data_IF_301751665402
#
_entry.id   IF_301751665402
#
_cell.length_a   1.000
_cell.length_b   1.000
_cell.length_c   1.000
_cell.angle_alpha   90.00
_cell.angle_beta   90.00
_cell.angle_gamma   90.00
#
_symmetry.space_group_name_H-M   'P 1'
#
loop_
_entity.id
_entity.type
_entity.pdbx_description
1 polymer ?
#
# COMPACT_ATOMS: atom_id res chain seq x y z
N UNK A 1 22.87 -27.65 -7.20
CA UNK A 1 22.33 -26.80 -6.48
C UNK A 1 21.60 -25.51 -7.26
N UNK A 2 20.43 -25.19 -7.35
CA UNK A 2 19.39 -24.11 -7.77
C UNK A 2 19.95 -22.91 -7.80
N UNK A 3 20.96 -22.07 -8.35
CA UNK A 3 20.71 -20.62 -8.05
C UNK A 3 19.73 -19.90 -8.62
N UNK A 4 18.98 -19.12 -7.84
CA UNK A 4 17.65 -18.17 -8.77
C UNK A 4 18.50 -17.13 -9.21
N UNK A 5 18.69 -16.97 -10.28
CA UNK A 5 19.35 -15.84 -10.89
C UNK A 5 18.78 -14.59 -10.54
N UNK A 6 19.07 -13.61 -10.03
CA UNK A 6 18.36 -12.19 -10.12
C UNK A 6 17.20 -12.06 -11.23
N UNK A 7 17.33 -12.04 -12.29
CA UNK A 7 16.30 -12.22 -13.66
C UNK A 7 15.16 -13.14 -13.18
N UNK A 8 15.39 -14.22 -12.52
CA UNK A 8 14.09 -15.11 -12.07
C UNK A 8 13.29 -14.00 -11.51
N UNK A 9 13.39 -13.18 -10.38
CA UNK A 9 13.17 -12.15 -9.09
C UNK A 9 11.98 -11.77 -10.51
N UNK A 10 12.17 -11.08 -11.05
CA UNK A 10 10.89 -10.41 -11.92
C UNK A 10 9.56 -11.28 -12.56
N UNK A 11 9.70 -12.95 -11.75
CA UNK A 11 8.24 -13.18 -11.49
C UNK A 11 7.30 -12.96 -10.77
N UNK A 12 7.36 -11.87 -10.10
CA UNK A 12 6.14 -10.98 -8.84
C UNK A 12 5.97 -9.49 -9.08
N UNK A 13 6.13 -8.87 -10.45
CA UNK A 13 5.09 -8.03 -10.76
C UNK A 13 3.94 -7.79 -11.18
N UNK A 14 3.01 -8.81 -10.14
CA UNK A 14 1.73 -8.92 -10.18
C UNK A 14 1.22 -9.27 -12.13
N UNK A 15 2.05 -10.48 -12.38
CA UNK A 15 0.94 -11.06 -13.52
C UNK A 15 -0.33 -11.98 -13.04
N UNK A 16 -1.25 -11.55 -13.02
CA UNK A 16 -2.31 -12.19 -12.78
C UNK A 16 -2.37 -13.62 -12.96
N UNK A 17 -1.29 -14.27 -14.05
CA UNK A 17 -1.23 -15.76 -14.36
C UNK A 17 -0.37 -16.02 -13.23
N UNK A 18 0.79 -15.28 -12.70
CA UNK A 18 1.72 -16.12 -11.55
C UNK A 18 0.54 -16.72 -10.72
N UNK A 19 1.29 -17.88 -9.68
CA UNK A 19 0.29 -18.98 -8.68
C UNK A 19 0.12 -18.11 -7.59
N UNK A 20 0.83 -16.77 -7.27
CA UNK A 20 0.86 -15.99 -6.35
C UNK A 20 -0.36 -14.71 -6.67
N UNK A 21 -0.33 -14.32 -7.63
CA UNK A 21 -1.53 -13.77 -8.28
C UNK A 21 -2.94 -14.26 -8.17
N UNK A 22 -2.79 -15.31 -8.32
CA UNK A 22 -4.62 -15.87 -8.38
C UNK A 22 -4.61 -16.44 -6.87
N UNK A 23 -3.98 -16.85 -5.92
CA UNK A 23 -3.62 -16.95 -5.15
C UNK A 23 -4.79 -15.68 -3.95
N UNK A 24 -4.18 -14.68 -4.06
CA UNK A 24 -4.29 -13.53 -3.84
C UNK A 24 -6.02 -12.95 -4.25
N UNK A 25 -6.09 -13.14 -5.33
CA UNK A 25 -7.86 -12.70 -6.21
C UNK A 25 -8.29 -13.97 -5.53
N UNK A 26 -7.89 -15.06 -4.98
CA UNK A 26 -9.19 -16.00 -4.51
C UNK A 26 -9.55 -15.65 -2.95
N UNK A 27 -7.88 -15.17 -2.64
CA UNK A 27 -7.99 -14.33 -1.31
C UNK A 27 -9.78 -13.22 -1.20
N UNK A 28 -9.07 -12.48 -1.73
CA UNK A 28 -9.85 -11.01 -1.95
C UNK A 28 -11.49 -11.23 -2.31
N UNK A 29 -11.65 -12.01 -3.30
CA UNK A 29 -12.52 -12.16 -4.40
C UNK A 29 -13.42 -14.02 -4.13
N UNK A 30 -12.76 -14.30 -3.04
CA UNK A 30 -13.36 -16.41 -3.07
C UNK A 30 -14.21 -15.85 -1.71
N UNK A 31 -13.46 -15.10 -0.63
CA UNK A 31 -13.81 -15.19 1.36
C UNK A 31 -13.94 -14.12 1.60
N UNK A 32 -14.28 -12.86 0.92
CA UNK A 32 -14.60 -11.70 1.28
C UNK A 32 -15.64 -10.49 0.74
N UNK A 33 -17.12 -11.75 1.00
CA UNK A 33 -18.15 -11.05 1.26
C UNK A 33 -18.33 -9.51 1.73
N UNK A 34 -18.56 -8.62 0.73
CA UNK A 34 -19.02 -6.81 1.25
C UNK A 34 -18.10 -6.26 1.92
N UNK A 35 -17.37 -5.56 1.87
CA UNK A 35 -16.46 -4.86 3.11
C UNK A 35 -16.98 -3.47 3.06
N UNK A 36 -17.65 -3.80 4.65
CA UNK A 36 -18.01 -2.64 5.15
C UNK A 36 -17.10 -1.37 5.02
N UNK A 37 -17.37 -0.23 4.79
CA UNK A 37 -16.59 1.08 5.05
C UNK A 37 -16.08 1.25 6.46
N UNK A 38 -14.55 1.20 6.64
CA UNK A 38 -14.24 1.98 7.90
C UNK A 38 -14.94 3.09 8.45
N UNK A 39 -15.10 2.74 9.99
CA UNK A 39 -15.97 4.02 10.60
C UNK A 39 -14.90 5.01 12.02
N UNK A 40 -13.63 3.87 12.40
CA UNK A 40 -12.79 4.21 13.44
C UNK A 40 -11.32 4.47 12.44
N UNK A 41 -10.47 5.05 13.51
CA UNK A 41 -8.50 5.46 12.64
C UNK A 41 -8.19 4.42 11.88
N UNK A 42 -8.14 5.01 10.41
CA UNK A 42 -7.93 4.46 8.85
C UNK A 42 -7.28 3.17 9.56
N UNK A 43 -6.01 3.29 9.91
CA UNK A 43 -4.94 2.43 9.79
C UNK A 43 -5.01 0.94 10.60
N UNK A 44 -6.16 1.22 11.82
CA UNK A 44 -6.16 0.00 12.34
C UNK A 44 -7.54 -0.96 12.04
N UNK A 45 -7.69 -0.60 11.34
CA UNK A 45 -9.14 -1.44 10.37
C UNK A 45 -8.00 -1.60 9.17
N UNK A 46 -7.63 -1.68 8.55
CA UNK A 46 -6.48 -1.94 7.19
C UNK A 46 -6.05 -2.54 8.21
N UNK A 47 -5.23 -2.58 9.25
CA UNK A 47 -4.63 -4.31 9.57
C UNK A 47 -5.31 -5.21 9.87
N UNK A 48 -6.43 -5.16 9.93
CA UNK A 48 -7.45 -6.48 9.93
C UNK A 48 -7.98 -6.87 8.85
N UNK A 49 -7.87 -6.01 7.85
CA UNK A 49 -8.45 -6.61 6.31
C UNK A 49 -7.27 -6.76 6.10
N UNK A 50 -6.00 -6.55 5.73
CA UNK A 50 -5.04 -6.46 5.10
C UNK A 50 -4.01 -8.12 5.60
N UNK A 51 -4.22 -8.45 7.52
CA UNK A 51 -3.77 -9.45 8.24
C UNK A 51 -4.52 -10.85 7.15
N UNK A 52 -5.94 -10.50 6.51
CA UNK A 52 -6.81 -11.42 6.22
C UNK A 52 -6.41 -11.63 4.67
N UNK A 53 -6.12 -10.42 3.84
CA UNK A 53 -5.71 -10.32 2.41
C UNK A 53 -4.61 -11.53 2.44
N UNK A 54 -3.78 -10.95 3.22
CA UNK A 54 -2.21 -11.48 2.82
C UNK A 54 -1.41 -12.64 4.06
N UNK A 55 -2.26 -13.60 4.21
CA UNK A 55 -2.69 -14.24 5.46
C UNK A 55 -1.49 -15.12 4.40
N UNK A 56 -0.31 -15.67 5.19
CA UNK A 56 1.10 -16.51 4.83
C UNK A 56 1.60 -15.75 3.50
N UNK A 57 1.65 -14.51 3.61
CA UNK A 57 2.51 -13.42 2.58
C UNK A 57 3.38 -12.69 3.28
N UNK A 58 3.57 -12.99 4.85
CA UNK A 58 4.93 -12.20 5.63
C UNK A 58 4.40 -10.86 5.33
N UNK A 59 3.15 -10.51 5.98
CA UNK A 59 2.51 -8.93 6.18
C UNK A 59 3.11 -8.42 7.74
N UNK A 60 3.70 -6.94 7.80
CA UNK A 60 4.68 -6.44 8.45
C UNK A 60 4.04 -5.40 8.68
N UNK A 61 3.51 -4.85 10.22
CA UNK A 61 3.17 -3.27 10.54
C UNK A 61 4.06 -2.59 11.25
N UNK A 62 3.96 -1.11 10.26
CA UNK A 62 5.05 -0.02 11.21
C UNK A 62 6.39 -0.44 10.74
N UNK A 63 6.63 -1.01 10.04
CA UNK A 63 8.45 -1.59 9.33
C UNK A 63 9.55 -0.74 9.19
N UNK A 64 10.09 -0.98 9.36
CA UNK A 64 11.45 0.18 9.16
C UNK A 64 11.98 0.01 7.82
N UNK A 65 12.28 0.53 6.68
CA UNK A 65 12.93 0.83 5.74
C UNK A 65 14.35 1.84 5.84
N UNK A 66 15.46 1.45 6.36
CA UNK A 66 16.37 2.48 6.55
C UNK A 66 16.07 3.45 7.19
N UNK A 67 16.22 4.86 7.44
CA UNK A 67 15.59 5.32 8.53
C UNK A 67 14.58 5.86 8.57
N UNK A 68 13.68 5.23 8.10
CA UNK A 68 12.00 5.32 7.43
C UNK A 68 10.90 4.16 8.28
N UNK A 69 10.17 4.62 8.55
CA UNK A 69 9.33 3.61 9.19
C UNK A 69 7.71 3.85 7.96
N UNK A 70 7.58 2.53 7.24
CA UNK A 70 5.93 2.25 6.94
C UNK A 70 5.23 1.94 7.03
N UNK A 71 3.68 1.92 6.82
CA UNK A 71 2.53 1.75 7.64
C UNK A 71 2.69 -0.33 7.54
N UNK A 72 2.54 -1.03 6.54
CA UNK A 72 2.69 -1.70 6.31
C UNK A 72 3.51 -2.38 4.78
N UNK A 73 4.28 -3.75 5.21
CA UNK A 73 5.38 -4.37 4.27
C UNK A 73 4.94 -5.72 4.21
N UNK A 74 4.51 -6.11 3.19
CA UNK A 74 4.48 -7.67 2.75
C UNK A 74 5.94 -7.95 1.79
N UNK A 75 6.55 -8.70 2.61
CA UNK A 75 7.69 -9.24 2.57
C UNK A 75 8.01 -10.07 0.88
N UNK A 76 7.09 -10.84 1.02
CA UNK A 76 6.94 -12.22 0.05
C UNK A 76 6.37 -11.02 -1.65
N UNK A 77 6.20 -9.84 -1.65
CA UNK A 77 5.79 -9.61 -2.49
C UNK A 77 6.52 -7.95 -2.53
N UNK A 78 7.56 -7.77 -1.86
CA UNK A 78 8.73 -6.56 -2.02
C UNK A 78 7.85 -5.32 -1.99
N UNK A 79 6.71 -5.59 -1.36
CA UNK A 79 5.34 -4.23 -1.37
C UNK A 79 5.58 -3.43 0.04
N UNK A 80 5.46 -2.08 -0.24
CA UNK A 80 4.93 -1.50 0.71
C UNK A 80 3.72 -0.92 0.31
N UNK A 81 2.69 -0.49 1.33
CA UNK A 81 1.83 0.29 1.52
C UNK A 81 2.00 1.08 2.43
N UNK A 82 1.11 2.69 2.36
CA UNK A 82 0.52 3.58 2.83
C UNK A 82 -0.44 3.95 3.20
N UNK A 83 -0.96 4.09 4.04
CA UNK A 83 -2.32 4.78 4.51
C UNK A 83 -2.20 6.27 4.66
N UNK A 84 -3.06 7.05 3.87
CA UNK A 84 -2.67 8.50 4.58
C UNK A 84 -1.25 9.43 4.33
N UNK A 85 -0.24 8.61 3.37
CA UNK A 85 0.85 9.04 3.09
C UNK A 85 1.33 10.71 3.21
N UNK A 86 0.35 10.93 2.50
CA UNK A 86 -0.07 12.36 2.47
C UNK A 86 0.10 13.82 3.53
N UNK A 87 -0.60 12.87 4.78
CA UNK A 87 -0.71 13.41 6.26
C UNK A 87 0.45 13.25 7.29
N UNK A 88 1.56 13.98 6.92
CA UNK A 88 2.62 14.10 7.64
C UNK A 88 2.26 15.57 8.41
N UNK A 89 2.32 15.62 9.96
CA UNK A 89 2.52 16.88 10.69
C UNK A 89 3.62 17.63 10.31
N UNK A 90 4.74 17.03 9.53
CA UNK A 90 5.98 17.67 9.40
C UNK A 90 6.21 17.48 7.95
N UNK A 91 5.45 17.37 6.99
CA UNK A 91 5.57 17.24 5.23
C UNK A 91 6.88 17.99 5.00
N UNK A 92 7.95 17.78 4.49
CA UNK A 92 8.94 18.38 3.69
C UNK A 92 9.04 17.45 2.25
N UNK A 93 8.10 17.97 1.12
CA UNK A 93 8.00 17.71 -0.43
C UNK A 93 8.98 16.90 -0.51
N UNK A 94 10.38 17.59 -0.59
CA UNK A 94 11.59 17.62 -1.13
C UNK A 94 12.09 15.92 0.25
N UNK A 95 12.18 16.00 1.27
CA UNK A 95 12.82 14.84 1.82
C UNK A 95 11.42 13.96 1.60
N UNK A 96 10.69 13.64 1.47
CA UNK A 96 9.44 13.35 1.22
C UNK A 96 9.61 12.07 -0.36
N UNK A 97 9.99 13.08 -1.18
CA UNK A 97 10.53 12.63 -2.55
C UNK A 97 11.97 11.73 -2.31
N UNK A 98 12.74 12.39 -1.68
CA UNK A 98 14.21 11.22 -1.17
C UNK A 98 13.78 10.10 -0.78
N UNK A 99 12.92 10.23 0.00
CA UNK A 99 12.16 9.08 0.89
C UNK A 99 11.60 7.92 -0.33
N UNK A 100 10.47 8.34 -1.00
CA UNK A 100 9.87 7.87 -1.76
C UNK A 100 10.66 6.81 -2.91
N UNK A 101 11.80 7.73 -2.91
CA UNK A 101 13.24 7.41 -4.05
C UNK A 101 13.91 6.33 -3.38
N UNK A 102 14.13 6.13 -1.97
CA UNK A 102 14.71 5.16 -1.43
C UNK A 102 13.92 4.17 -1.75
N UNK A 103 12.95 3.99 -0.88
CA UNK A 103 12.18 2.82 -1.04
C UNK A 103 11.61 2.12 -2.73
N UNK A 104 11.14 2.81 -3.24
CA UNK A 104 10.87 2.69 -4.57
C UNK A 104 12.29 2.02 -5.55
N UNK A 105 13.40 1.95 -4.93
CA UNK A 105 14.43 1.29 -5.49
C UNK A 105 14.53 -0.13 -5.75
N UNK A 106 13.98 -0.70 -4.31
CA UNK A 106 13.33 -2.39 -4.18
C UNK A 106 12.13 -2.60 -3.95
N UNK A 107 11.47 -1.45 -3.83
CA UNK A 107 10.22 -2.10 -3.46
C UNK A 107 9.24 -1.84 -4.49
N UNK A 108 8.06 -2.05 -4.53
CA UNK A 108 6.72 -1.64 -5.01
C UNK A 108 6.26 -0.62 -3.77
N UNK A 109 5.59 0.58 -4.41
CA UNK A 109 5.08 1.41 -3.39
C UNK A 109 3.63 1.89 -3.56
N UNK A 110 2.18 1.60 -2.80
CA UNK A 110 1.27 2.04 -3.24
C UNK A 110 0.62 3.00 -2.08
N UNK A 111 0.21 4.21 -2.37
CA UNK A 111 -0.33 4.88 -1.44
C UNK A 111 -1.90 4.99 -1.76
N UNK A 112 -2.18 5.04 -0.23
CA UNK A 112 -4.35 5.40 -0.28
C UNK A 112 -4.80 6.39 0.65
N UNK A 113 -5.77 6.47 0.26
CA UNK A 113 -6.71 7.52 1.14
C UNK A 113 -7.35 6.16 1.60
N UNK A 114 -7.96 6.18 3.20
CA UNK A 114 -8.05 5.20 4.33
C UNK A 114 -9.85 4.62 3.68
N UNK A 115 -10.15 6.17 3.09
CA UNK A 115 -11.66 5.80 2.63
C UNK A 115 -12.03 5.03 1.24
N UNK A 116 -10.30 4.66 0.63
CA UNK A 116 -10.80 3.39 -0.61
C UNK A 116 -11.40 2.59 -0.21
N UNK A 117 -12.13 1.61 -1.00
CA UNK A 117 -12.57 0.14 -1.10
C UNK A 117 -11.33 -0.47 -1.71
N UNK A 118 -11.70 -1.80 -1.08
CA UNK A 118 -10.72 -3.05 -1.12
C UNK A 118 -10.65 -3.10 -2.81
N UNK A 119 -11.53 -3.25 -3.51
CA UNK A 119 -11.08 -3.36 -4.55
C UNK A 119 -10.24 -1.90 -4.98
N UNK A 120 -10.44 -0.78 -5.31
CA UNK A 120 -9.47 0.10 -5.80
C UNK A 120 -7.92 -0.29 -5.12
N UNK A 121 -7.83 -0.51 -3.77
CA UNK A 121 -6.97 -0.88 -3.14
C UNK A 121 -5.98 -1.55 -3.55
N UNK A 122 -6.95 -3.53 -3.94
CA UNK A 122 -5.65 -4.27 -5.33
C UNK A 122 -5.95 -4.12 -6.46
N UNK A 123 -6.30 -3.58 -6.79
CA UNK A 123 -6.48 -2.86 -8.48
C UNK A 123 -5.37 -2.17 -8.48
N UNK A 124 -4.95 -1.08 -7.41
CA UNK A 124 -3.63 0.11 -7.62
C UNK A 124 -2.28 -1.34 -7.18
N UNK A 125 -2.51 -2.25 -6.08
CA UNK A 125 -1.86 -2.85 -5.80
C UNK A 125 -0.86 -3.82 -7.32
N UNK A 126 -2.13 -4.42 -7.94
CA UNK A 126 -2.09 -5.23 -9.43
C UNK A 126 -1.44 -4.63 -10.14
N UNK A 127 -1.10 -3.18 -10.53
CA UNK A 127 -1.00 -2.08 -10.82
C UNK A 127 0.96 -2.06 -10.55
N UNK A 128 1.09 -2.19 -9.55
CA UNK A 128 2.12 -1.54 -8.82
C UNK A 128 3.65 -2.33 -9.50
N UNK A 129 4.41 -1.82 -10.04
CA UNK A 129 5.75 -2.88 -10.41
C UNK A 129 6.75 -2.14 -9.36
N UNK A 130 7.71 -3.07 -9.66
CA UNK A 130 9.15 -2.71 -8.73
C UNK A 130 9.64 -1.06 -9.53
N UNK A 131 9.88 -0.55 -8.46
CA UNK A 131 10.63 0.84 -9.27
C UNK A 131 9.35 2.09 -9.16
N UNK A 132 8.24 1.27 -9.04
CA UNK A 132 7.03 2.57 -9.41
C UNK A 132 6.25 2.96 -7.92
N UNK A 133 5.45 3.98 -8.14
CA UNK A 133 4.51 4.38 -6.98
C UNK A 133 3.52 4.38 -7.45
N UNK A 134 2.09 3.75 -7.02
CA UNK A 134 0.88 4.21 -6.99
C UNK A 134 -0.15 4.88 -5.71
N UNK A 135 -0.26 6.15 -6.58
CA UNK A 135 -1.30 6.87 -5.51
C UNK A 135 -2.72 6.54 -6.01
N UNK A 136 -3.11 6.62 -5.07
CA UNK A 136 -4.73 6.08 -5.16
C UNK A 136 -5.66 7.17 -4.02
N UNK A 137 -5.33 8.60 -4.93
CA UNK A 137 -5.81 9.82 -4.04
C UNK A 137 -5.25 10.69 -4.92
N UNK A 138 -6.36 11.86 -4.94
CA UNK A 138 -5.94 13.21 -6.08
C UNK A 138 -6.08 14.10 -4.58
N UNK A 139 -4.68 14.42 -4.74
CA UNK A 139 -4.69 16.14 -3.46
C UNK A 139 -5.31 16.92 -3.64
N UNK A 140 -5.99 17.23 -4.61
CA UNK A 140 -6.69 18.86 -5.53
C UNK A 140 -8.16 17.87 -5.31
N UNK A 141 -8.69 17.03 -5.45
CA UNK A 141 -9.69 16.72 -4.74
C UNK A 141 -9.94 16.91 -2.98
N UNK A 142 -8.77 16.64 -2.46
CA UNK A 142 -8.70 16.13 -0.71
C UNK A 142 -8.80 17.31 -0.70
N UNK A 143 -7.99 18.74 -1.03
CA UNK A 143 -7.57 19.80 -0.81
C UNK A 143 -9.19 20.54 -0.76
N UNK A 144 -10.01 20.42 -1.58
CA UNK A 144 -11.57 21.12 -1.82
C UNK A 144 -12.31 20.60 -0.84
N UNK A 145 -11.98 19.53 -0.04
CA UNK A 145 -13.11 18.42 1.05
C UNK A 145 -12.24 18.87 2.18
N UNK A 146 -11.63 19.69 2.67
CA UNK A 146 -11.09 20.05 3.88
C UNK A 146 -11.46 21.54 3.29
N UNK A 147 -13.00 22.06 4.23
CA UNK A 147 -12.86 23.31 4.34
C UNK A 147 -11.64 24.31 4.87
N UNK A 148 -11.17 25.75 4.25
CA UNK A 148 -10.45 26.77 4.24
C UNK A 148 -10.03 26.93 6.07
N UNK A 149 -10.95 26.49 7.19
CA UNK A 149 -10.84 26.90 8.57
C UNK A 149 -11.15 25.83 9.59
N UNK A 150 -10.38 24.22 8.87
CA UNK A 150 -10.58 23.47 9.76
C UNK A 150 -9.00 22.61 10.16
N UNK A 151 -8.70 21.86 10.99
CA UNK A 151 -7.35 21.28 11.39
C UNK A 151 -7.91 20.39 10.33
N UNK A 152 -6.90 20.64 9.91
CA UNK A 152 -6.02 19.32 8.73
C UNK A 152 -6.03 17.80 8.98
N UNK A 153 -6.12 18.18 10.81
CA UNK A 153 -5.35 16.70 11.45
C UNK A 153 -6.41 16.04 11.17
N UNK A 154 -8.23 16.40 11.17
CA UNK A 154 -9.56 15.69 11.09
C UNK A 154 -9.76 14.50 9.62
N UNK A 155 -9.48 15.46 8.58
CA UNK A 155 -9.12 14.85 7.41
C UNK A 155 -8.26 13.46 7.23
N UNK A 156 -7.75 13.23 7.80
CA UNK A 156 -6.56 12.20 7.88
C UNK A 156 -7.22 11.62 9.31
#
# INVERSE_FOLDING_TARGET
>A
MNGYHLDDVTKIALGMDSVIGIELKKQVFGQIGSFAKPDTSAEVQWQKVLSSVFEGFDLHFNYPIGPYKVDFFVAKLMLVLECNGYCHRYYDPTQEKEREKLITRKYSLVRFHHQINLETLFNGILQAKPGTMVKLYDLEQLGQQIPFNVNSLNYC
#
